data_IF_053087168100
#
_entry.id   IF_053087168100
#
_cell.length_a   1.000
_cell.length_b   1.000
_cell.length_c   1.000
_cell.angle_alpha   90.00
_cell.angle_beta   90.00
_cell.angle_gamma   90.00
#
_symmetry.space_group_name_H-M   'P 1'
#
loop_
_entity.id
_entity.type
_entity.pdbx_description
1 polymer ?
#
# COMPACT_ATOMS: atom_id res chain seq x y z
N UNK A 1 -11.50 16.05 -39.50
CA UNK A 1 -10.57 16.12 -38.77
C UNK A 1 -10.56 17.11 -37.64
N UNK A 2 -11.27 17.42 -37.12
CA UNK A 2 -11.24 18.61 -35.81
C UNK A 2 -11.94 17.72 -34.75
N UNK A 3 -12.72 16.66 -34.62
CA UNK A 3 -13.64 15.72 -33.45
C UNK A 3 -12.27 15.06 -32.85
N UNK A 4 -11.34 14.13 -33.44
CA UNK A 4 -10.50 13.20 -32.85
C UNK A 4 -9.89 14.41 -31.84
N UNK A 5 -9.55 15.23 -31.49
CA UNK A 5 -8.46 16.14 -30.74
C UNK A 5 -9.08 16.07 -29.06
N UNK A 6 -10.73 16.57 -29.56
CA UNK A 6 -11.52 16.40 -28.08
C UNK A 6 -11.53 15.73 -27.25
N UNK A 7 -11.47 13.82 -27.78
CA UNK A 7 -10.90 12.88 -27.36
C UNK A 7 -10.22 12.67 -26.18
N UNK A 8 -8.76 13.34 -27.20
CA UNK A 8 -7.49 12.89 -26.92
C UNK A 8 -7.02 13.32 -25.40
N UNK A 9 -7.61 15.00 -26.04
CA UNK A 9 -7.67 15.87 -24.23
C UNK A 9 -8.30 15.42 -23.32
N UNK A 10 -9.86 14.85 -22.97
CA UNK A 10 -10.37 14.35 -22.28
C UNK A 10 -9.76 13.13 -21.88
N UNK A 11 -9.43 12.00 -22.46
CA UNK A 11 -8.30 11.05 -21.77
C UNK A 11 -7.14 11.34 -20.87
N UNK A 12 -6.60 11.98 -21.84
CA UNK A 12 -5.32 12.52 -21.15
C UNK A 12 -5.97 13.33 -19.31
N UNK A 13 -6.81 13.98 -19.33
CA UNK A 13 -7.53 15.10 -18.18
C UNK A 13 -7.89 14.27 -17.29
N UNK A 14 -8.30 12.92 -17.51
CA UNK A 14 -8.82 11.76 -17.04
C UNK A 14 -7.77 10.85 -16.06
N UNK A 15 -6.60 10.49 -16.91
CA UNK A 15 -5.63 9.87 -16.59
C UNK A 15 -4.72 10.86 -15.41
N UNK A 16 -4.78 11.86 -15.80
CA UNK A 16 -3.62 12.61 -15.17
C UNK A 16 -4.02 13.03 -13.69
N UNK A 17 -5.43 13.26 -13.37
CA UNK A 17 -6.27 13.11 -12.03
C UNK A 17 -6.30 11.84 -11.55
N UNK A 18 -6.39 11.03 -12.05
CA UNK A 18 -5.88 9.52 -11.24
C UNK A 18 -4.56 8.92 -10.94
N UNK A 19 -3.59 9.60 -11.31
CA UNK A 19 -2.41 9.36 -11.44
C UNK A 19 -1.72 10.16 -9.97
N UNK A 20 -2.53 11.62 -9.65
CA UNK A 20 -1.91 12.28 -8.79
C UNK A 20 -2.56 11.92 -7.68
N UNK A 21 -3.99 11.08 -7.57
CA UNK A 21 -4.85 10.92 -6.27
C UNK A 21 -4.05 9.34 -6.07
N UNK A 22 -3.08 9.03 -6.19
CA UNK A 22 -2.61 7.48 -6.19
C UNK A 22 -1.07 7.76 -5.50
N UNK A 23 -0.55 9.17 -5.87
CA UNK A 23 0.88 9.47 -5.69
C UNK A 23 0.88 10.17 -3.79
N UNK A 24 -0.52 10.69 -3.62
CA UNK A 24 -0.57 11.47 -2.90
C UNK A 24 -0.99 10.19 -1.40
N UNK A 25 -1.11 9.29 -1.36
CA UNK A 25 -0.99 7.76 -0.80
C UNK A 25 0.21 7.10 -0.59
N UNK A 26 1.11 7.53 -1.31
CA UNK A 26 2.59 6.73 -0.83
C UNK A 26 3.44 7.68 0.04
N UNK A 27 2.80 7.62 1.66
CA UNK A 27 3.12 8.19 2.34
C UNK A 27 4.23 8.79 2.24
N UNK A 28 5.03 10.37 2.36
CA UNK A 28 5.68 10.84 2.40
C UNK A 28 6.10 11.00 3.73
N UNK A 29 7.35 10.69 4.28
CA UNK A 29 7.89 10.70 6.29
C UNK A 29 7.06 11.52 6.69
N UNK A 30 6.90 11.80 7.78
CA UNK A 30 6.25 13.32 8.85
C UNK A 30 7.73 13.81 9.22
N UNK A 31 7.72 14.75 8.69
CA UNK A 31 8.18 15.78 8.84
C UNK A 31 9.19 16.78 10.36
N UNK A 32 8.17 16.08 10.95
CA UNK A 32 8.27 16.17 12.60
C UNK A 32 8.53 15.02 13.66
N UNK A 33 8.96 13.62 12.68
CA UNK A 33 9.38 12.43 13.32
C UNK A 33 10.93 12.32 12.50
N UNK A 34 12.05 12.87 14.00
CA UNK A 34 13.47 12.55 13.22
C UNK A 34 13.89 11.01 13.41
N UNK A 35 14.60 10.61 13.07
CA UNK A 35 15.18 9.03 12.99
C UNK A 35 15.61 8.97 14.14
N UNK A 36 15.86 7.69 14.85
CA UNK A 36 16.05 7.11 15.74
C UNK A 36 14.96 7.73 17.34
N UNK A 37 14.13 8.08 17.28
CA UNK A 37 12.66 8.05 18.33
C UNK A 37 12.40 6.76 18.74
N UNK A 38 12.36 6.65 20.13
CA UNK A 38 11.56 5.58 20.23
C UNK A 38 9.93 5.25 19.55
N UNK A 39 9.68 5.89 19.10
CA UNK A 39 8.49 5.93 18.02
C UNK A 39 8.60 6.10 16.41
N UNK A 40 9.78 5.96 16.31
CA UNK A 40 9.61 6.67 14.59
C UNK A 40 9.21 5.31 14.33
N UNK A 41 9.96 4.20 14.24
CA UNK A 41 9.48 2.84 13.36
C UNK A 41 7.89 2.92 13.89
N UNK A 42 7.50 2.85 14.80
CA UNK A 42 6.55 2.47 15.15
C UNK A 42 5.07 3.75 14.37
N UNK A 43 5.81 5.27 14.11
CA UNK A 43 4.77 5.93 13.52
C UNK A 43 4.93 5.64 12.04
N UNK A 44 5.46 5.32 11.22
CA UNK A 44 6.14 4.81 10.12
C UNK A 44 5.03 3.55 9.56
N UNK A 45 5.28 3.12 10.71
CA UNK A 45 4.68 1.34 10.27
C UNK A 45 2.82 1.15 10.71
N UNK A 46 3.04 2.34 11.53
CA UNK A 46 1.40 2.66 11.61
C UNK A 46 0.75 3.75 10.18
N UNK A 47 1.59 4.63 9.46
CA UNK A 47 1.06 5.65 8.83
C UNK A 47 1.09 4.24 7.56
N UNK A 48 2.09 3.25 7.45
CA UNK A 48 1.92 2.42 5.91
C UNK A 48 0.75 1.59 5.85
N UNK A 49 0.09 1.23 7.07
CA UNK A 49 -0.88 0.73 7.37
C UNK A 49 -1.93 1.39 7.40
N UNK A 50 -2.22 2.86 7.21
CA UNK A 50 -3.14 3.70 7.04
C UNK A 50 -4.31 3.82 8.54
N UNK A 51 -3.57 3.36 9.49
CA UNK A 51 -3.61 3.78 10.91
C UNK A 51 -3.82 5.26 11.63
N UNK A 52 -2.67 5.76 10.84
CA UNK A 52 -2.22 6.66 11.02
C UNK A 52 -2.32 7.66 10.30
N UNK A 53 -2.58 8.57 10.12
CA UNK A 53 -2.79 9.73 8.50
C UNK A 53 -1.66 10.72 8.81
N UNK A 54 -1.74 11.19 9.71
CA UNK A 54 -1.39 12.76 10.59
C UNK A 54 -2.03 13.59 10.44
N UNK A 55 -1.34 15.19 10.62
CA UNK A 55 -2.10 16.29 10.57
C UNK A 55 -2.73 16.38 8.96
N UNK A 56 -3.76 17.83 8.75
CA UNK A 56 -3.39 18.60 7.19
C UNK A 56 -2.17 18.71 6.73
N UNK A 57 -1.43 19.39 7.61
CA UNK A 57 -0.13 20.16 7.37
C UNK A 57 1.17 19.23 6.84
N UNK A 58 0.34 17.77 7.26
CA UNK A 58 2.00 16.40 6.82
C UNK A 58 2.41 15.87 8.57
N UNK A 59 2.60 16.52 9.21
CA UNK A 59 2.83 16.24 10.68
C UNK A 59 2.27 15.21 11.31
N UNK A 60 3.36 14.54 12.35
CA UNK A 60 2.83 13.49 13.39
C UNK A 60 1.86 13.80 14.61
N UNK A 61 2.91 14.90 15.07
CA UNK A 61 2.39 15.32 16.30
C UNK A 61 3.19 14.68 17.49
N UNK A 62 4.01 14.39 17.86
CA UNK A 62 4.37 13.27 18.64
C UNK A 62 4.14 13.65 20.47
N UNK A 63 4.15 14.88 20.24
CA UNK A 63 3.69 15.51 21.73
C UNK A 63 2.30 15.93 21.89
N UNK A 64 1.49 15.50 21.24
CA UNK A 64 0.30 15.95 21.26
C UNK A 64 -0.65 14.83 21.83
N UNK A 65 -1.78 15.95 22.46
CA UNK A 65 -2.42 14.74 23.81
C UNK A 65 -3.92 14.49 22.85
N UNK A 66 -3.75 12.57 22.41
CA UNK A 66 -4.52 11.96 21.56
C UNK A 66 -5.80 11.71 22.42
N UNK A 67 -6.89 12.22 21.92
CA UNK A 67 -8.30 12.23 22.89
C UNK A 67 -8.52 11.06 22.70
N UNK A 68 -10.06 10.50 23.79
CA UNK A 68 -10.43 9.42 23.61
C UNK A 68 -10.90 9.00 21.97
N UNK A 69 -11.80 10.07 21.29
CA UNK A 69 -12.53 9.62 19.80
C UNK A 69 -11.13 9.48 19.14
N UNK A 70 -10.04 10.07 18.73
CA UNK A 70 -8.97 9.80 18.47
C UNK A 70 -8.49 8.30 18.49
N UNK A 71 -7.86 8.51 19.59
CA UNK A 71 -7.65 6.70 19.90
C UNK A 71 -8.52 5.62 19.69
N UNK A 72 -9.97 6.17 19.85
CA UNK A 72 -10.93 4.85 19.35
C UNK A 72 -10.83 4.47 17.65
N UNK A 73 -10.41 5.76 17.31
CA UNK A 73 -10.19 5.37 15.63
C UNK A 73 -9.43 4.52 15.28
N UNK A 74 -8.25 5.62 16.21
CA UNK A 74 -7.04 4.76 15.51
C UNK A 74 -6.95 3.26 16.08
N UNK A 75 -7.91 2.92 17.16
CA UNK A 75 -7.90 1.04 17.42
C UNK A 75 -8.83 0.64 16.29
N UNK A 76 -10.10 1.45 16.13
CA UNK A 76 -11.18 0.74 14.58
C UNK A 76 -9.82 0.42 13.55
N UNK A 77 -8.89 1.61 13.36
CA UNK A 77 -8.76 1.55 11.88
C UNK A 77 -7.47 0.08 11.87
N UNK A 78 -7.08 0.00 13.13
CA UNK A 78 -5.88 -0.84 13.68
C UNK A 78 -6.46 -2.44 13.60
N UNK A 79 -7.67 -2.46 14.02
CA UNK A 79 -8.59 -3.85 13.83
C UNK A 79 -8.97 -4.28 12.52
N UNK A 80 -9.43 -3.26 11.88
CA UNK A 80 -9.65 -3.13 10.48
C UNK A 80 -8.17 -3.55 9.64
N UNK A 81 -7.47 -3.08 9.47
CA UNK A 81 -5.93 -3.43 9.30
C UNK A 81 -5.46 -4.45 9.75
N UNK A 82 -6.34 -5.52 10.80
CA UNK A 82 -5.69 -6.92 11.71
C UNK A 82 -6.56 -7.84 10.32
N UNK A 83 -7.71 -7.47 10.60
CA UNK A 83 -8.43 -8.58 10.25
C UNK A 83 -8.90 -8.74 8.15
N UNK A 84 -9.00 -7.16 7.74
CA UNK A 84 -8.70 -7.08 6.12
C UNK A 84 -7.28 -6.30 6.22
N UNK A 85 -5.81 -6.36 6.21
CA UNK A 85 -4.73 -5.98 6.11
C UNK A 85 -5.10 -4.88 4.68
N UNK A 86 -4.80 -3.66 4.55
CA UNK A 86 -4.77 -2.70 3.70
C UNK A 86 -4.05 -3.22 2.70
N UNK A 87 -4.44 -3.45 1.61
CA UNK A 87 -3.94 -4.45 0.52
C UNK A 87 -3.06 -2.76 0.27
N UNK A 88 -2.06 -2.35 1.17
CA UNK A 88 -1.16 -1.57 0.52
C UNK A 88 0.57 -2.49 0.08
N UNK A 89 -0.13 -3.85 -0.39
CA UNK A 89 0.84 -4.07 -1.53
C UNK A 89 -0.34 -4.40 -2.65
N UNK A 90 0.23 -3.24 -3.33
CA UNK A 90 -0.36 -2.98 -4.97
C UNK A 90 -1.17 -4.86 -5.15
N UNK A 91 -2.32 -4.65 -5.40
CA UNK A 91 -2.93 -6.09 -5.61
C UNK A 91 -1.94 -6.72 -6.76
N UNK A 92 -1.27 -5.76 -7.73
CA UNK A 92 -0.87 -6.02 -8.73
C UNK A 92 0.60 -7.19 -8.22
N UNK A 93 1.15 -7.11 -6.69
CA UNK A 93 2.47 -8.06 -6.41
C UNK A 93 1.63 -9.06 -6.46
N UNK A 94 0.83 -9.10 -5.72
CA UNK A 94 0.26 -10.49 -5.16
C UNK A 94 -0.86 -11.19 -6.21
N UNK A 95 -1.10 -10.32 -7.14
CA UNK A 95 -1.69 -10.81 -8.39
C UNK A 95 -0.81 -11.24 -9.54
N UNK A 96 0.08 -10.84 -9.54
CA UNK A 96 1.28 -11.26 -10.62
C UNK A 96 2.09 -12.42 -10.09
N UNK A 97 2.00 -12.71 -8.96
CA UNK A 97 2.46 -13.48 -7.88
C UNK A 97 1.43 -14.86 -7.67
N UNK A 98 0.11 -14.36 -7.76
CA UNK A 98 -0.81 -15.96 -7.78
C UNK A 98 -1.15 -16.07 -9.50
N UNK A 99 -0.83 -14.99 -10.20
CA UNK A 99 -0.86 -15.31 -11.92
C UNK A 99 0.56 -16.38 -12.10
N UNK A 100 1.89 -16.24 -11.75
CA UNK A 100 2.84 -17.13 -11.34
C UNK A 100 2.72 -18.49 -11.08
N UNK A 101 2.03 -18.62 -9.63
CA UNK A 101 1.70 -19.44 -9.17
C UNK A 101 0.54 -20.21 -9.98
N UNK A 102 -0.20 -19.35 -10.62
CA UNK A 102 -1.15 -20.52 -11.51
C UNK A 102 -1.60 -20.72 -12.40
N UNK A 103 -0.93 -19.89 -13.41
CA UNK A 103 -0.80 -19.39 -14.71
C UNK A 103 0.90 -20.52 -15.58
N UNK A 104 1.52 -20.34 -14.42
CA UNK A 104 2.58 -21.07 -14.96
C UNK A 104 2.58 -23.18 -15.17
N UNK A 105 2.44 -23.13 -16.68
CA UNK A 105 2.57 -24.70 -16.83
C UNK A 105 3.27 -25.56 -16.01
N UNK A 106 3.66 -26.32 -15.01
CA UNK A 106 4.45 -26.47 -14.03
C UNK A 106 5.61 -27.76 -15.01
N UNK A 107 4.88 -28.44 -15.93
CA UNK A 107 5.83 -29.50 -16.95
C UNK A 107 6.78 -28.78 -17.63
N UNK A 108 7.03 -27.19 -18.10
CA UNK A 108 7.86 -26.54 -18.70
C UNK A 108 9.38 -26.21 -18.13
N UNK A 109 8.86 -26.78 -16.76
CA UNK A 109 10.48 -25.72 -15.42
C UNK A 109 10.97 -27.10 -15.58
N UNK A 110 12.50 -26.59 -15.48
CA UNK A 110 13.70 -27.30 -14.64
C UNK A 110 13.23 -27.62 -13.74
N UNK A 111 13.99 -28.95 -13.12
CA UNK A 111 13.84 -29.49 -11.33
C UNK A 111 14.13 -28.04 -10.33
N UNK A 112 15.57 -27.45 -10.82
CA UNK A 112 15.93 -26.48 -10.26
C UNK A 112 14.89 -25.44 -9.86
N UNK A 113 14.13 -25.08 -11.05
CA UNK A 113 13.32 -23.43 -10.51
C UNK A 113 11.91 -24.09 -10.26
N UNK A 114 11.64 -25.20 -10.57
CA UNK A 114 10.16 -25.87 -9.63
C UNK A 114 10.24 -25.97 -7.83
N UNK A 115 11.67 -25.95 -7.51
CA UNK A 115 11.69 -26.07 -6.43
C UNK A 115 11.47 -24.58 -5.55
N UNK A 116 12.33 -23.48 -6.23
CA UNK A 116 12.67 -21.97 -6.08
C UNK A 116 11.20 -21.55 -5.67
N UNK A 117 9.74 -22.55 -7.04
CA UNK A 117 8.71 -21.65 -7.15
C UNK A 117 7.90 -22.44 -6.30
N UNK A 118 7.70 -23.82 -5.99
CA UNK A 118 7.18 -24.11 -5.07
C UNK A 118 6.94 -24.02 -3.62
N UNK A 119 7.88 -23.34 -3.01
CA UNK A 119 8.67 -22.98 -1.64
C UNK A 119 8.71 -21.14 -1.60
N UNK A 120 8.25 -20.66 -2.60
CA UNK A 120 7.53 -19.68 -3.03
C UNK A 120 6.13 -19.31 -3.40
N UNK A 121 5.29 -20.19 -3.91
CA UNK A 121 3.68 -20.18 -3.84
C UNK A 121 3.42 -20.41 -2.39
N UNK A 122 4.08 -22.09 -1.59
CA UNK A 122 3.92 -22.10 -0.36
C UNK A 122 3.91 -20.93 0.77
N UNK A 123 4.83 -19.90 0.76
CA UNK A 123 5.34 -18.71 1.44
C UNK A 123 3.97 -17.85 1.86
N UNK A 124 3.33 -17.86 0.62
CA UNK A 124 2.30 -17.01 0.53
C UNK A 124 0.63 -17.52 0.96
N UNK A 125 0.57 -19.06 1.43
CA UNK A 125 -0.75 -19.62 1.99
C UNK A 125 -0.55 -19.15 3.21
N UNK A 126 -0.01 -18.46 3.77
CA UNK A 126 -0.07 -19.17 5.56
C UNK A 126 0.20 -16.89 5.39
N UNK A 127 -0.04 -16.39 4.46
CA UNK A 127 -0.58 -15.05 4.85
C UNK A 127 -2.31 -14.53 3.77
#
# INVERSE_FOLDING_TARGET
MKKSFILVAVLAATFGATVTAFAERYGGDFPDVPEGQYYTESAYRMRSLGVITGYENGNFGPNDYVNRAQLATMLDRYDQALLDPPAMVPSTLYDLLNVVCNATDRESLDATVQDSYDEACASLSNY
#
